data_IF_980224807277
#
_entry.id   IF_980224807277
#
_cell.length_a   1.000
_cell.length_b   1.000
_cell.length_c   1.000
_cell.angle_alpha   90.00
_cell.angle_beta   90.00
_cell.angle_gamma   90.00
#
_symmetry.space_group_name_H-M   'P 1'
#
loop_
_entity.id
_entity.type
_entity.pdbx_description
1 polymer ?
#
# COMPACT_ATOMS: atom_id res chain seq x y z
N UNK A 1 -4.91 -14.45 -19.97
CA UNK A 1 -3.74 -13.39 -19.38
C UNK A 1 -2.47 -13.07 -20.63
N UNK A 2 -2.06 -11.68 -20.64
CA UNK A 2 -1.03 -11.84 -21.34
C UNK A 2 0.67 -11.86 -20.59
N UNK A 3 1.22 -12.82 -21.43
CA UNK A 3 2.32 -13.17 -20.94
C UNK A 3 3.67 -12.66 -21.48
N UNK A 4 5.18 -12.59 -21.15
CA UNK A 4 6.12 -11.97 -22.09
C UNK A 4 6.61 -13.53 -21.57
N UNK A 5 7.34 -14.19 -22.24
CA UNK A 5 7.84 -15.16 -22.41
C UNK A 5 9.49 -15.13 -23.06
N UNK A 6 10.81 -15.92 -22.40
CA UNK A 6 11.64 -15.88 -22.71
C UNK A 6 12.40 -17.28 -22.36
N UNK A 7 12.66 -17.42 -23.58
CA UNK A 7 13.00 -18.94 -24.02
C UNK A 7 14.61 -18.86 -23.87
N UNK A 8 15.33 -19.65 -23.05
CA UNK A 8 16.90 -20.34 -23.07
C UNK A 8 17.37 -21.50 -23.72
N UNK A 9 17.81 -21.68 -24.44
CA UNK A 9 18.05 -22.80 -24.83
C UNK A 9 19.67 -22.59 -25.20
N UNK A 10 19.78 -22.02 -26.25
CA UNK A 10 21.42 -21.51 -26.81
C UNK A 10 21.03 -20.32 -27.16
N UNK A 11 20.16 -19.22 -28.08
CA UNK A 11 20.04 -18.14 -28.01
C UNK A 11 18.68 -17.78 -26.96
N UNK A 12 18.99 -16.32 -26.38
CA UNK A 12 17.70 -15.83 -25.83
C UNK A 12 16.85 -15.16 -26.77
N UNK A 13 15.96 -15.86 -26.78
CA UNK A 13 14.61 -15.76 -27.91
C UNK A 13 13.46 -14.84 -26.23
N UNK A 14 12.94 -14.01 -26.85
CA UNK A 14 11.36 -13.51 -26.57
C UNK A 14 10.51 -13.07 -27.07
N UNK A 15 9.22 -13.55 -26.83
CA UNK A 15 8.00 -12.84 -27.64
C UNK A 15 6.87 -12.91 -26.53
N UNK A 16 5.70 -12.64 -27.16
CA UNK A 16 4.47 -11.87 -26.31
C UNK A 16 3.60 -13.19 -26.77
N UNK A 17 2.64 -13.69 -25.70
CA UNK A 17 1.43 -14.44 -26.00
C UNK A 17 0.80 -14.17 -25.09
N UNK A 18 -0.58 -14.60 -25.46
CA UNK A 18 -1.72 -14.22 -24.41
C UNK A 18 -2.55 -15.40 -24.31
N UNK A 19 -2.59 -16.19 -23.37
CA UNK A 19 -3.02 -17.60 -22.85
C UNK A 19 -3.83 -17.81 -22.03
N UNK A 20 -5.27 -18.24 -21.78
CA UNK A 20 -6.22 -18.47 -21.30
C UNK A 20 -5.59 -18.51 -19.87
N UNK A 21 -6.36 -17.75 -18.31
CA UNK A 21 -5.48 -18.23 -17.40
C UNK A 21 -5.92 -19.56 -16.44
N UNK A 22 -7.46 -20.07 -17.45
CA UNK A 22 -7.83 -21.43 -16.55
C UNK A 22 -7.30 -22.29 -17.60
N UNK A 23 -6.65 -22.19 -18.72
CA UNK A 23 -5.96 -23.26 -19.65
C UNK A 23 -4.82 -23.81 -18.38
N UNK A 24 -4.43 -24.75 -19.49
CA UNK A 24 -3.36 -25.64 -18.66
C UNK A 24 -1.61 -25.19 -19.12
N UNK A 25 -0.76 -25.65 -18.47
CA UNK A 25 0.94 -25.39 -18.96
C UNK A 25 0.96 -26.41 -19.92
N UNK A 26 0.32 -27.64 -20.39
CA UNK A 26 0.21 -28.39 -21.99
C UNK A 26 -0.12 -27.52 -22.60
N UNK A 27 -1.45 -26.84 -22.61
CA UNK A 27 -1.73 -25.95 -23.75
C UNK A 27 -0.67 -24.88 -23.95
N UNK A 28 -0.58 -24.26 -23.18
CA UNK A 28 0.89 -23.09 -23.30
C UNK A 28 1.78 -23.51 -24.10
N UNK A 29 2.48 -24.64 -23.87
CA UNK A 29 3.38 -25.26 -24.36
C UNK A 29 3.46 -25.32 -25.74
N UNK A 30 2.02 -26.12 -26.33
CA UNK A 30 2.22 -25.88 -27.38
C UNK A 30 2.10 -25.29 -28.05
N UNK A 31 1.10 -23.85 -27.68
CA UNK A 31 0.98 -22.82 -28.21
C UNK A 31 2.28 -22.19 -28.26
N UNK A 32 3.46 -22.45 -27.69
CA UNK A 32 4.79 -22.14 -27.82
C UNK A 32 5.92 -22.73 -28.94
N UNK A 33 5.11 -24.37 -29.10
CA UNK A 33 5.26 -25.14 -30.44
C UNK A 33 4.85 -24.59 -31.81
N UNK A 34 4.03 -24.30 -31.84
CA UNK A 34 3.55 -23.99 -32.81
C UNK A 34 3.94 -22.30 -33.23
N UNK A 35 4.28 -21.42 -32.31
CA UNK A 35 4.91 -20.19 -32.85
C UNK A 35 6.28 -20.20 -33.01
N UNK A 36 6.97 -21.98 -33.30
CA UNK A 36 8.10 -22.11 -33.45
C UNK A 36 9.44 -21.09 -31.94
N UNK A 37 8.85 -21.06 -30.58
CA UNK A 37 9.52 -20.35 -29.59
C UNK A 37 10.18 -21.69 -29.09
N UNK A 38 9.40 -23.12 -28.92
CA UNK A 38 10.47 -24.11 -28.09
C UNK A 38 10.19 -25.17 -29.41
N UNK A 39 11.18 -26.01 -29.09
CA UNK A 39 11.07 -27.10 -30.54
C UNK A 39 10.06 -28.24 -29.24
N UNK A 40 9.48 -28.86 -30.41
CA UNK A 40 7.99 -30.56 -30.08
C UNK A 40 9.29 -31.46 -29.07
N UNK A 41 10.24 -31.40 -28.80
CA UNK A 41 11.03 -32.03 -28.46
C UNK A 41 11.49 -31.76 -26.25
N UNK A 42 10.52 -30.11 -26.29
CA UNK A 42 10.60 -29.46 -24.64
C UNK A 42 9.30 -29.92 -24.24
N UNK A 43 8.22 -30.93 -24.35
CA UNK A 43 7.59 -31.75 -23.61
C UNK A 43 7.71 -32.87 -23.11
N UNK A 44 9.40 -33.25 -23.02
CA UNK A 44 9.70 -34.45 -22.03
C UNK A 44 10.51 -33.85 -20.83
N UNK A 45 9.86 -34.32 -19.80
CA UNK A 45 10.61 -34.19 -18.41
C UNK A 45 10.35 -32.45 -18.02
N UNK A 46 9.48 -32.02 -18.36
CA UNK A 46 9.64 -30.67 -17.83
C UNK A 46 9.33 -30.80 -16.47
N UNK A 47 9.52 -29.42 -15.60
CA UNK A 47 9.34 -29.05 -14.42
C UNK A 47 8.82 -27.64 -14.36
N UNK A 48 8.38 -27.66 -12.61
CA UNK A 48 8.10 -26.13 -12.83
C UNK A 48 8.89 -25.90 -11.83
N UNK A 49 9.16 -24.12 -11.40
CA UNK A 49 10.40 -23.92 -10.31
C UNK A 49 8.84 -24.11 -8.74
N UNK A 50 9.24 -24.69 -7.88
CA UNK A 50 8.52 -25.05 -6.66
C UNK A 50 7.20 -25.42 -6.98
N UNK A 51 6.90 -26.15 -7.62
CA UNK A 51 5.98 -27.03 -8.03
C UNK A 51 6.39 -28.55 -8.78
N UNK A 52 7.77 -29.02 -8.60
CA UNK A 52 8.50 -29.84 -8.99
C UNK A 52 8.15 -31.25 -8.69
N UNK A 53 7.30 -32.04 -7.91
CA UNK A 53 6.11 -32.79 -7.53
C UNK A 53 4.93 -33.08 -8.04
N UNK A 54 4.53 -31.95 -8.80
CA UNK A 54 2.98 -32.15 -9.83
C UNK A 54 3.35 -31.95 -11.01
N UNK A 55 2.58 -33.25 -11.45
CA UNK A 55 2.75 -33.24 -12.91
C UNK A 55 2.17 -31.47 -13.92
N UNK A 56 3.69 -31.49 -14.40
CA UNK A 56 3.56 -29.86 -15.25
C UNK A 56 2.36 -29.53 -16.50
N UNK A 57 1.98 -30.69 -16.75
CA UNK A 57 1.42 -30.50 -18.27
C UNK A 57 -0.07 -30.67 -17.83
N UNK A 58 -0.71 -30.68 -16.64
CA UNK A 58 -2.17 -30.69 -15.88
C UNK A 58 -2.20 -29.58 -15.41
N UNK A 59 -0.88 -28.64 -14.90
CA UNK A 59 -0.83 -28.20 -13.74
C UNK A 59 -1.65 -26.64 -14.43
N UNK A 60 -2.72 -25.43 -14.52
CA UNK A 60 -3.38 -24.44 -14.77
C UNK A 60 -2.28 -23.33 -14.31
N UNK A 61 -2.34 -22.97 -15.72
CA UNK A 61 -1.50 -21.19 -16.11
C UNK A 61 -1.31 -20.43 -14.47
N UNK A 62 -2.77 -20.37 -13.58
CA UNK A 62 -2.37 -19.16 -13.04
C UNK A 62 -2.00 -20.03 -11.49
N UNK A 63 -2.08 -21.08 -11.09
CA UNK A 63 -0.75 -21.81 -10.13
C UNK A 63 0.54 -21.00 -10.03
N UNK A 64 1.04 -20.75 -11.41
CA UNK A 64 2.21 -20.85 -11.45
C UNK A 64 2.17 -19.40 -11.29
N UNK A 65 1.84 -18.37 -10.94
CA UNK A 65 2.07 -16.95 -10.50
C UNK A 65 1.22 -17.02 -9.23
N UNK A 66 0.64 -18.08 -8.31
CA UNK A 66 0.42 -17.59 -6.99
C UNK A 66 1.03 -16.90 -5.68
N UNK A 67 2.40 -17.03 -5.97
CA UNK A 67 3.84 -16.92 -4.98
C UNK A 67 4.20 -15.60 -6.14
N UNK A 68 4.02 -15.18 -7.07
CA UNK A 68 5.01 -13.67 -7.57
C UNK A 68 4.23 -13.70 -9.39
N UNK A 69 4.73 -12.38 -9.99
CA UNK A 69 4.65 -12.24 -11.02
C UNK A 69 5.31 -12.95 -12.31
N UNK A 70 5.83 -14.04 -12.06
CA UNK A 70 7.29 -14.70 -12.68
C UNK A 70 7.07 -15.83 -12.61
N UNK A 71 7.42 -16.97 -13.32
CA UNK A 71 7.17 -18.09 -13.02
C UNK A 71 8.09 -18.65 -14.25
N UNK A 72 8.83 -20.14 -13.66
CA UNK A 72 10.15 -20.85 -14.71
C UNK A 72 9.65 -22.42 -14.83
N UNK A 73 9.71 -22.64 -16.11
CA UNK A 73 9.30 -23.80 -16.34
C UNK A 73 10.68 -24.40 -17.41
N UNK A 74 11.37 -25.57 -16.84
CA UNK A 74 12.63 -25.65 -17.60
C UNK A 74 12.42 -27.76 -17.52
N UNK A 75 12.88 -27.93 -18.25
CA UNK A 75 13.64 -29.16 -18.57
C UNK A 75 15.67 -29.66 -18.56
N UNK A 76 15.93 -30.09 -18.83
CA UNK A 76 17.48 -30.13 -19.20
C UNK A 76 17.94 -29.25 -19.61
N UNK A 77 17.60 -29.33 -21.22
CA UNK A 77 18.11 -28.51 -22.28
C UNK A 77 17.57 -26.75 -22.36
N UNK A 78 16.91 -26.66 -21.61
CA UNK A 78 16.09 -25.63 -21.74
C UNK A 78 15.10 -25.08 -20.60
N UNK A 79 15.21 -23.72 -20.29
CA UNK A 79 14.50 -22.62 -19.63
C UNK A 79 13.69 -21.97 -20.24
N UNK A 80 12.09 -21.74 -19.80
CA UNK A 80 11.25 -21.03 -20.60
C UNK A 80 10.68 -20.02 -18.90
N UNK A 81 11.00 -18.88 -18.85
CA UNK A 81 10.72 -17.78 -18.09
C UNK A 81 9.15 -16.98 -18.49
N UNK A 82 8.14 -17.35 -17.70
CA UNK A 82 7.04 -16.46 -17.48
C UNK A 82 6.62 -15.30 -17.14
N UNK A 83 6.70 -14.48 -17.47
CA UNK A 83 6.36 -13.05 -16.86
C UNK A 83 5.08 -12.62 -17.24
N UNK A 84 4.00 -12.36 -15.98
CA UNK A 84 2.35 -11.79 -16.61
C UNK A 84 2.52 -10.58 -16.17
N UNK A 85 2.21 -10.33 -17.92
CA UNK A 85 2.48 -8.65 -18.20
C UNK A 85 1.05 -8.00 -17.71
N UNK A 86 0.92 -7.06 -16.93
CA UNK A 86 -0.20 -6.18 -16.75
C UNK A 86 -1.24 -5.84 -18.17
N UNK A 87 -1.97 -5.94 -18.33
CA UNK A 87 -2.76 -6.04 -19.35
C UNK A 87 -3.06 -4.66 -19.76
N UNK A 88 -3.19 -4.18 -20.64
CA UNK A 88 -3.03 -2.54 -21.36
C UNK A 88 -4.23 -1.63 -20.88
N UNK A 89 -5.00 -2.09 -20.20
CA UNK A 89 -5.22 -0.92 -18.76
C UNK A 89 -4.33 -0.41 -18.31
N UNK A 90 -3.03 -0.37 -17.87
CA UNK A 90 -2.11 -0.10 -17.62
C UNK A 90 -1.07 0.47 -18.61
N UNK A 91 -1.77 1.64 -19.35
CA UNK A 91 -0.81 2.46 -20.30
C UNK A 91 0.30 3.32 -19.52
N UNK A 92 1.54 3.27 -19.14
CA UNK A 92 2.39 3.94 -18.24
C UNK A 92 2.45 5.37 -18.96
N UNK A 93 1.93 5.65 -20.21
CA UNK A 93 1.79 7.59 -20.17
C UNK A 93 0.08 7.62 -19.94
N UNK A 94 -0.50 6.61 -19.53
CA UNK A 94 -1.58 7.31 -18.52
C UNK A 94 -1.62 7.10 -17.12
N UNK A 95 -1.29 6.15 -16.42
CA UNK A 95 -1.09 6.21 -15.32
C UNK A 95 -0.18 7.53 -14.57
N UNK A 96 -1.60 8.48 -14.27
CA UNK A 96 -0.97 9.24 -13.42
C UNK A 96 -0.24 8.57 -12.33
N UNK A 97 1.05 9.28 -12.42
CA UNK A 97 2.23 9.33 -11.25
C UNK A 97 1.39 10.13 -10.16
N UNK A 98 1.36 9.03 -9.09
CA UNK A 98 0.73 9.76 -8.23
C UNK A 98 1.58 10.75 -7.26
N UNK A 99 0.94 11.99 -7.03
CA UNK A 99 2.16 12.93 -6.73
C UNK A 99 2.07 13.03 -5.08
N UNK A 100 3.11 12.83 -4.49
CA UNK A 100 3.32 12.23 -3.31
C UNK A 100 3.98 13.64 -2.42
N UNK A 101 4.34 14.53 -3.50
CA UNK A 101 5.30 16.09 -2.70
C UNK A 101 4.69 16.47 -1.76
N UNK A 102 3.71 16.51 -1.93
CA UNK A 102 2.40 17.38 -0.15
C UNK A 102 2.87 16.28 0.59
N UNK A 103 2.68 15.65 0.54
CA UNK A 103 2.23 14.55 0.82
C UNK A 103 3.40 14.36 2.29
N UNK A 104 4.49 14.02 1.63
CA UNK A 104 5.70 13.92 2.41
C UNK A 104 6.54 15.25 3.10
N UNK A 105 6.10 16.30 2.30
CA UNK A 105 6.20 17.42 2.84
C UNK A 105 5.20 17.69 4.45
N UNK A 106 4.21 17.49 4.34
CA UNK A 106 3.17 17.37 5.56
C UNK A 106 3.57 16.10 6.20
N UNK A 107 4.36 15.29 6.41
CA UNK A 107 4.72 14.25 7.34
C UNK A 107 5.75 14.78 7.82
N UNK A 108 6.25 15.37 7.14
CA UNK A 108 7.49 15.67 7.61
C UNK A 108 7.35 16.83 9.09
N UNK A 109 6.64 18.08 8.15
CA UNK A 109 6.27 18.72 9.34
C UNK A 109 5.43 18.01 10.24
N UNK A 110 4.65 17.59 10.26
CA UNK A 110 3.86 16.84 11.63
C UNK A 110 4.86 15.82 12.72
N UNK A 111 6.19 15.18 11.73
CA UNK A 111 7.25 14.39 12.80
C UNK A 111 7.84 15.67 13.46
N UNK A 112 7.90 16.53 12.46
CA UNK A 112 9.14 18.12 13.28
C UNK A 112 8.14 18.32 14.40
N UNK A 113 7.15 18.49 14.45
CA UNK A 113 5.96 18.89 15.26
C UNK A 113 5.72 17.91 16.70
N UNK A 114 5.59 16.60 16.15
CA UNK A 114 5.11 15.82 17.01
C UNK A 114 6.65 15.33 18.57
N UNK A 115 7.63 15.83 17.89
CA UNK A 115 9.24 15.42 18.44
C UNK A 115 9.43 16.29 19.36
N UNK A 116 8.83 17.71 19.34
CA UNK A 116 8.58 18.86 20.48
C UNK A 116 7.42 18.43 21.69
N UNK A 117 7.49 16.93 22.37
CA UNK A 117 6.63 17.25 23.37
C UNK A 117 5.48 17.28 23.83
N UNK A 118 3.98 17.53 22.15
CA UNK A 118 2.71 18.04 22.45
C UNK A 118 2.15 16.69 22.09
N UNK A 119 2.15 15.93 21.52
CA UNK A 119 1.50 14.65 21.39
C UNK A 119 1.84 13.77 22.34
N UNK A 120 1.43 12.48 22.79
CA UNK A 120 1.74 11.35 23.34
C UNK A 120 1.46 10.43 22.24
N UNK A 121 2.10 9.23 22.29
CA UNK A 121 1.18 8.39 21.90
C UNK A 121 0.17 7.77 22.34
N UNK A 122 -0.54 7.01 21.41
CA UNK A 122 -2.17 6.78 21.99
C UNK A 122 -2.77 7.87 21.43
N UNK A 123 -2.56 9.22 21.37
CA UNK A 123 -3.14 10.07 21.19
C UNK A 123 -4.80 10.22 20.30
N UNK A 124 -5.40 10.09 20.46
CA UNK A 124 -7.00 9.81 19.04
C UNK A 124 -7.10 11.60 18.89
N UNK A 125 -7.36 11.79 17.60
CA UNK A 125 -8.14 12.85 16.97
C UNK A 125 -9.32 12.21 16.31
N UNK A 126 -10.17 13.43 16.61
CA UNK A 126 -11.45 13.47 15.64
C UNK A 126 -11.12 14.39 14.71
N UNK A 127 -11.51 14.01 13.38
CA UNK A 127 -11.39 14.93 11.86
C UNK A 127 -12.75 14.94 11.20
N UNK A 128 -13.71 16.24 11.50
CA UNK A 128 -14.57 16.43 10.34
C UNK A 128 -14.52 17.22 9.34
N UNK A 129 -14.32 16.74 8.24
CA UNK A 129 -14.21 17.79 6.80
C UNK A 129 -15.66 17.40 6.40
N UNK A 130 -16.66 18.42 6.11
CA UNK A 130 -17.62 18.43 5.40
C UNK A 130 -18.68 17.27 6.26
N UNK A 131 -19.15 16.66 5.20
CA UNK A 131 -19.50 15.06 5.74
C UNK A 131 -19.19 13.69 5.95
N UNK A 132 -17.65 14.66 6.14
CA UNK A 132 -16.67 12.93 6.02
C UNK A 132 -15.92 12.88 7.59
N UNK A 133 -16.21 12.06 8.23
CA UNK A 133 -15.54 11.86 9.51
C UNK A 133 -14.44 11.05 9.99
N UNK A 134 -13.70 11.03 10.21
CA UNK A 134 -12.72 10.11 10.56
C UNK A 134 -11.60 10.20 12.41
N UNK A 135 -11.42 9.07 12.89
CA UNK A 135 -10.23 9.29 13.72
C UNK A 135 -9.03 8.81 13.18
N UNK A 136 -7.85 9.78 13.74
CA UNK A 136 -6.82 9.91 13.54
C UNK A 136 -5.92 9.24 14.80
N UNK A 137 -5.64 8.31 14.83
CA UNK A 137 -4.52 8.01 16.18
C UNK A 137 -3.19 7.98 15.81
N UNK A 138 -2.35 8.89 16.78
CA UNK A 138 -0.81 8.88 16.92
C UNK A 138 -0.30 7.98 17.61
N UNK A 139 0.13 6.53 17.02
CA UNK A 139 1.16 6.02 17.67
C UNK A 139 2.44 6.02 17.45
N UNK A 140 3.62 5.27 18.70
CA UNK A 140 5.02 5.69 18.22
C UNK A 140 5.57 5.22 16.94
N UNK A 141 5.05 4.35 16.10
CA UNK A 141 5.00 3.78 14.66
C UNK A 141 4.67 4.82 14.12
N UNK A 142 3.58 5.32 14.15
CA UNK A 142 3.41 6.62 13.03
C UNK A 142 1.73 6.89 13.17
N UNK A 143 0.76 6.82 12.20
CA UNK A 143 -0.28 7.20 12.81
C UNK A 143 -1.29 6.15 11.95
N UNK A 144 -2.38 6.15 12.47
CA UNK A 144 -3.33 5.18 12.11
C UNK A 144 -5.08 5.62 12.21
N UNK A 145 -5.57 5.55 10.45
CA UNK A 145 -6.41 6.32 10.00
C UNK A 145 -7.34 5.23 10.27
N UNK A 146 -9.11 6.02 10.98
CA UNK A 146 -10.33 5.37 10.87
C UNK A 146 -11.28 5.66 11.13
N UNK A 147 -12.52 5.08 9.99
CA UNK A 147 -13.37 5.84 9.38
C UNK A 147 -14.48 5.81 10.75
N UNK A 148 -15.16 7.19 10.80
CA UNK A 148 -15.53 7.45 12.14
C UNK A 148 -16.56 6.46 12.47
N UNK A 149 -17.58 6.82 11.11
CA UNK A 149 -18.98 5.40 11.77
C UNK A 149 -18.67 3.92 11.48
N UNK A 150 -17.74 3.68 10.93
CA UNK A 150 -17.36 1.98 10.49
C UNK A 150 -16.49 1.52 11.62
N UNK A 151 -15.38 1.98 12.29
CA UNK A 151 -14.62 1.89 12.75
C UNK A 151 -14.40 2.68 14.02
N UNK A 152 -15.57 3.10 14.49
CA UNK A 152 -15.58 3.51 15.96
C UNK A 152 -14.83 3.02 17.32
N UNK A 153 -15.32 1.61 17.44
CA UNK A 153 -14.63 1.10 18.20
C UNK A 153 -13.56 0.49 18.62
N UNK A 154 -13.18 0.57 17.20
CA UNK A 154 -11.75 0.00 16.49
C UNK A 154 -10.83 0.96 16.91
N UNK A 155 -10.84 2.48 16.84
CA UNK A 155 -10.10 3.73 17.21
C UNK A 155 -10.38 3.52 18.13
N UNK A 156 -10.46 3.24 19.33
CA UNK A 156 -10.73 2.82 20.80
C UNK A 156 -9.70 2.04 21.41
N UNK A 157 -9.55 1.03 20.47
CA UNK A 157 -8.95 0.01 20.95
C UNK A 157 -7.49 -0.09 21.17
N UNK A 158 -6.86 -0.51 22.52
CA UNK A 158 -4.91 -0.67 22.63
C UNK A 158 -4.58 -1.50 21.50
N UNK A 159 -5.47 -2.47 21.35
CA UNK A 159 -4.13 -3.55 20.72
C UNK A 159 -5.43 -4.73 19.47
N UNK A 160 -4.69 -4.93 18.46
CA UNK A 160 -5.40 -5.58 17.69
C UNK A 160 -6.12 -4.63 16.69
N UNK A 161 -5.77 -3.54 16.57
CA UNK A 161 -6.40 -2.44 15.76
C UNK A 161 -6.39 -2.57 13.68
N UNK A 162 -6.92 -2.76 13.13
CA UNK A 162 -7.05 -2.57 11.91
C UNK A 162 -7.99 -1.24 11.39
N UNK A 163 -6.55 -0.39 11.49
CA UNK A 163 -7.38 0.85 10.51
C UNK A 163 -7.39 0.77 8.98
N UNK A 164 -8.28 1.28 8.38
CA UNK A 164 -8.15 1.70 6.98
C UNK A 164 -7.30 1.86 6.17
N UNK A 165 -6.48 2.14 6.46
CA UNK A 165 -5.12 2.99 6.55
C UNK A 165 -3.87 3.02 7.46
N UNK A 166 -2.72 3.06 7.10
CA UNK A 166 -1.88 3.54 8.22
C UNK A 166 -0.63 4.20 7.57
N UNK A 167 0.01 4.83 8.28
CA UNK A 167 1.12 5.59 7.15
C UNK A 167 2.73 5.40 8.77
N UNK A 168 3.40 4.40 8.47
CA UNK A 168 4.48 3.90 9.63
C UNK A 168 5.40 4.48 8.64
N UNK A 169 6.25 5.66 9.72
CA UNK A 169 7.19 6.03 10.07
C UNK A 169 8.78 5.69 10.16
N UNK A 170 9.63 5.16 9.46
CA UNK A 170 10.53 4.60 9.72
C UNK A 170 11.61 5.54 9.44
N UNK A 171 13.17 5.01 9.78
CA UNK A 171 14.57 5.30 9.71
C UNK A 171 14.94 4.16 8.56
N UNK A 172 15.88 4.65 7.85
CA UNK A 172 16.12 4.28 6.79
C UNK A 172 16.80 2.61 6.63
N UNK A 173 17.60 2.62 7.53
CA UNK A 173 17.81 0.87 8.27
C UNK A 173 16.86 0.50 8.51
N UNK A 174 15.39 0.73 8.78
CA UNK A 174 14.49 -0.06 9.20
C UNK A 174 13.32 -0.22 7.99
N UNK A 175 13.73 0.06 6.69
CA UNK A 175 12.99 -0.14 5.60
C UNK A 175 13.66 -1.60 4.46
N UNK A 176 12.72 -2.02 4.62
CA UNK A 176 12.89 -3.47 3.51
C UNK A 176 13.38 -2.64 2.04
N UNK A 177 14.06 -3.49 1.45
CA UNK A 177 14.08 -3.61 0.07
C UNK A 177 13.38 -2.90 -1.02
N UNK A 178 11.66 -3.29 -0.68
CA UNK A 178 11.00 -2.99 -1.31
C UNK A 178 10.16 -1.30 -1.32
N UNK A 179 10.30 -1.01 0.21
CA UNK A 179 9.87 -0.02 0.73
C UNK A 179 11.19 0.95 0.52
N UNK A 180 12.08 1.06 0.24
CA UNK A 180 13.62 1.58 0.14
C UNK A 180 13.60 2.00 -1.68
N UNK A 181 13.32 1.08 -2.45
CA UNK A 181 12.88 1.01 -3.74
C UNK A 181 11.43 1.86 -3.87
N UNK A 182 10.40 2.15 -3.27
CA UNK A 182 9.29 2.78 -3.48
C UNK A 182 9.42 4.17 -3.04
N UNK A 183 10.22 4.21 -1.63
CA UNK A 183 10.74 5.87 -0.93
C UNK A 183 11.38 6.35 -2.41
N UNK A 184 12.92 5.92 -2.82
CA UNK A 184 13.44 6.85 -3.82
C UNK A 184 13.13 6.88 -5.19
N UNK A 185 11.40 6.33 -5.23
CA UNK A 185 10.74 6.59 -6.54
C UNK A 185 9.93 7.78 -6.31
N UNK A 186 9.73 8.15 -5.41
CA UNK A 186 9.16 9.35 -4.87
C UNK A 186 9.50 10.72 -4.18
N UNK A 187 11.05 10.26 -3.52
CA UNK A 187 11.61 11.32 -2.55
C UNK A 187 13.09 10.51 -2.59
N UNK A 188 13.73 11.15 -2.04
CA UNK A 188 15.37 10.67 -0.89
C UNK A 188 15.09 10.29 0.47
N UNK A 189 15.21 8.99 0.55
CA UNK A 189 15.52 9.05 1.73
C UNK A 189 16.47 8.72 2.74
N UNK A 190 16.07 9.54 3.74
CA UNK A 190 16.90 10.43 4.95
C UNK A 190 17.13 9.50 6.01
N UNK A 191 18.74 9.32 5.91
CA UNK A 191 18.99 8.76 6.58
C UNK A 191 18.88 9.14 8.50
N UNK A 192 18.45 10.52 8.79
CA UNK A 192 17.61 11.14 9.91
C UNK A 192 16.74 11.18 10.54
N UNK A 193 15.88 11.49 9.47
CA UNK A 193 14.55 11.44 9.64
C UNK A 193 13.71 9.87 9.45
N UNK A 194 12.86 9.88 10.05
CA UNK A 194 11.42 9.05 9.62
C UNK A 194 10.93 9.39 8.43
N UNK A 195 11.03 8.08 7.40
CA UNK A 195 10.13 8.33 6.33
C UNK A 195 9.37 7.51 6.61
N UNK A 196 8.25 7.93 5.50
CA UNK A 196 6.24 7.73 5.58
C UNK A 196 6.59 6.33 4.82
N UNK A 197 5.95 5.34 4.86
CA UNK A 197 5.50 3.79 4.73
C UNK A 197 4.17 4.01 4.42
N UNK A 198 3.23 3.94 3.47
CA UNK A 198 1.91 3.77 3.65
C UNK A 198 1.48 2.35 3.44
N UNK A 199 0.92 2.08 4.46
CA UNK A 199 -0.17 0.80 4.64
C UNK A 199 -1.61 1.09 4.36
N UNK A 200 -1.71 0.34 2.78
CA UNK A 200 -3.75 0.62 2.66
C UNK A 200 -3.54 -1.00 2.20
N UNK A 201 -4.98 -1.22 2.25
CA UNK A 201 -5.41 -2.47 1.62
C UNK A 201 -4.71 -2.88 0.00
N UNK A 202 -4.46 -3.89 -0.27
CA UNK A 202 -4.01 -3.86 -1.34
C UNK A 202 -4.83 -3.37 -2.70
N UNK A 203 -4.24 -2.47 -3.13
CA UNK A 203 -4.77 -2.03 -4.82
C UNK A 203 -5.13 -0.63 -4.52
N UNK A 204 -5.32 0.15 -3.12
CA UNK A 204 -6.39 1.29 -3.08
C UNK A 204 -5.44 2.60 -2.90
N UNK A 205 -4.24 2.69 -3.03
CA UNK A 205 -3.52 3.83 -3.56
C UNK A 205 -4.34 4.44 -4.40
N UNK A 206 -4.55 5.57 -4.80
CA UNK A 206 -5.07 6.84 -5.70
C UNK A 206 -4.61 7.94 -5.42
N UNK A 207 -5.10 8.97 -6.19
CA UNK A 207 -4.17 10.39 -5.90
C UNK A 207 -5.28 11.13 -4.48
N UNK A 208 -6.61 10.47 -5.06
CA UNK A 208 -7.80 11.57 -3.98
C UNK A 208 -7.53 10.68 -2.87
N UNK A 209 -7.25 9.34 -2.46
CA UNK A 209 -6.67 8.59 -1.03
C UNK A 209 -5.45 9.43 -0.66
N UNK A 210 -4.27 9.78 -1.33
CA UNK A 210 -3.13 10.66 -0.92
C UNK A 210 -3.53 12.06 -0.60
N UNK A 211 -4.40 12.71 -1.61
CA UNK A 211 -5.30 13.97 -1.11
C UNK A 211 -5.30 14.14 0.17
N UNK A 212 -6.39 13.01 0.42
CA UNK A 212 -7.23 12.66 1.63
C UNK A 212 -6.60 12.59 2.72
N UNK A 213 -5.71 11.95 2.43
CA UNK A 213 -4.66 11.30 4.03
C UNK A 213 -4.20 12.63 4.24
N UNK A 214 -3.30 13.31 3.28
CA UNK A 214 -2.65 15.10 3.28
C UNK A 214 -3.54 16.04 3.80
N UNK A 215 -4.94 16.18 3.85
CA UNK A 215 -5.66 17.00 4.52
C UNK A 215 -6.06 16.27 5.76
N UNK A 216 -6.59 15.27 6.15
CA UNK A 216 -6.04 14.47 7.35
C UNK A 216 -4.96 14.54 8.37
N UNK A 217 -3.75 14.61 7.87
CA UNK A 217 -2.21 14.93 8.67
C UNK A 217 -2.30 16.60 8.89
N UNK A 218 -2.82 17.25 7.39
CA UNK A 218 -2.74 18.20 8.04
C UNK A 218 -3.91 19.34 8.98
N UNK A 219 -4.72 18.55 9.23
CA UNK A 219 -5.79 18.99 10.46
C UNK A 219 -5.29 18.65 11.74
N UNK A 220 -4.59 17.38 11.79
CA UNK A 220 -3.95 17.35 13.06
C UNK A 220 -2.68 18.46 13.04
N UNK A 221 -1.64 18.60 12.32
CA UNK A 221 -0.95 19.84 12.74
C UNK A 221 -1.89 20.94 12.97
N UNK A 222 -2.84 21.79 12.46
CA UNK A 222 -3.29 22.63 13.11
C UNK A 222 -4.34 22.32 14.02
N UNK A 223 -4.83 20.98 14.86
CA UNK A 223 -4.62 20.87 16.01
C UNK A 223 -3.89 20.93 16.93
N UNK A 224 -2.48 20.30 16.51
CA UNK A 224 -1.28 20.69 17.40
C UNK A 224 -0.63 21.73 17.59
N UNK A 225 -0.52 22.49 16.66
CA UNK A 225 -0.46 23.73 16.44
C UNK A 225 -1.11 24.78 17.55
N UNK A 226 -2.48 25.25 17.37
CA UNK A 226 -3.55 25.22 18.37
C UNK A 226 -3.32 25.26 19.88
N UNK A 227 -3.36 24.20 20.02
CA UNK A 227 -2.91 23.49 21.25
C UNK A 227 -1.66 23.98 21.88
N UNK A 228 -0.72 23.98 21.14
CA UNK A 228 0.35 24.16 21.57
C UNK A 228 0.95 25.60 22.27
N UNK A 229 0.02 26.60 21.03
CA UNK A 229 0.23 28.30 21.58
C UNK A 229 -0.92 28.45 23.02
N UNK A 230 -1.59 27.52 23.08
CA UNK A 230 -2.20 27.70 24.07
C UNK A 230 -1.61 26.64 25.53
N UNK A 231 -0.29 26.50 25.44
CA UNK A 231 -0.15 25.25 26.12
C UNK A 231 -0.56 24.38 26.85
N UNK A 232 -1.78 23.64 26.43
CA UNK A 232 -2.09 22.86 26.87
C UNK A 232 -1.70 21.21 25.78
N UNK A 233 -1.91 19.92 26.88
CA UNK A 233 -0.97 18.85 26.41
C UNK A 233 -1.93 18.04 25.49
N UNK A 234 -1.33 17.76 24.27
CA UNK A 234 -2.40 16.58 23.64
C UNK A 234 -2.28 14.74 24.50
N UNK A 235 -2.67 14.91 25.20
CA UNK A 235 -2.58 13.34 25.86
C UNK A 235 -3.35 12.65 25.75
N UNK A 236 -3.43 11.42 25.86
CA UNK A 236 -4.44 10.18 25.71
C UNK A 236 -4.93 9.67 26.46
N UNK A 237 -5.01 10.44 27.72
CA UNK A 237 -5.47 9.92 28.85
C UNK A 237 -6.29 10.66 29.58
N UNK A 238 -6.60 12.47 28.61
CA UNK A 238 -7.66 13.04 28.88
C UNK A 238 -9.07 12.02 28.49
N UNK A 239 -10.38 12.41 28.97
CA UNK A 239 -11.71 12.42 28.35
C UNK A 239 -11.83 13.11 27.39
N UNK A 240 -11.20 14.20 26.69
CA UNK A 240 -11.62 15.41 25.90
C UNK A 240 -10.80 14.58 24.76
N UNK A 241 -11.29 14.61 23.45
CA UNK A 241 -10.71 14.64 22.20
C UNK A 241 -10.45 15.20 21.80
N UNK A 242 -9.13 15.61 20.78
CA UNK A 242 -8.81 16.96 20.46
C UNK A 242 -9.60 16.89 18.43
N UNK A 243 -10.41 17.55 18.58
CA UNK A 243 -10.64 17.86 17.58
C UNK A 243 -11.16 19.41 16.58
N UNK A 244 -10.58 18.97 14.85
CA UNK A 244 -10.69 20.06 14.14
C UNK A 244 -12.27 19.37 13.45
N UNK A 245 -13.55 20.55 13.34
CA UNK A 245 -14.84 20.21 12.68
C UNK A 245 -14.35 21.67 11.71
N UNK A 246 -14.85 21.26 10.40
CA UNK A 246 -15.24 22.02 9.56
C UNK A 246 -16.63 21.98 8.72
N UNK A 247 -17.57 22.88 8.63
CA UNK A 247 -18.54 22.98 7.71
C UNK A 247 -18.76 24.20 7.09
N UNK A 248 -19.26 23.56 5.84
CA UNK A 248 -18.75 25.19 4.76
C UNK A 248 -17.68 25.45 4.29
N UNK A 249 -17.66 27.05 5.22
CA UNK A 249 -16.43 27.25 5.60
C UNK A 249 -15.93 27.86 6.64
N UNK A 250 -17.16 27.63 7.25
CA UNK A 250 -16.19 27.66 8.85
C UNK A 250 -15.63 26.05 10.05
N UNK A 251 -14.53 26.77 10.13
CA UNK A 251 -13.99 25.28 11.15
C UNK A 251 -13.56 26.18 12.54
N UNK A 252 -13.62 24.90 13.07
CA UNK A 252 -13.57 24.89 14.53
C UNK A 252 -12.37 23.77 15.23
N UNK A 253 -11.83 24.69 15.85
CA UNK A 253 -10.50 23.25 16.58
C UNK A 253 -10.84 23.19 18.23
N UNK A 254 -11.07 22.42 19.07
CA UNK A 254 -11.02 22.25 20.32
C UNK A 254 -10.97 20.72 20.71
N UNK A 255 -11.47 20.37 21.63
CA UNK A 255 -12.41 19.02 22.36
C UNK A 255 -13.58 18.91 22.09
N UNK A 256 -13.39 17.15 21.68
CA UNK A 256 -15.08 16.65 21.99
C UNK A 256 -15.24 15.87 23.20
N UNK A 257 -15.94 15.69 24.03
CA UNK A 257 -15.80 13.90 24.77
C UNK A 257 -16.45 13.05 23.91
N UNK A 258 -16.14 11.80 24.54
CA UNK A 258 -16.91 10.61 24.07
C UNK A 258 -17.88 10.67 24.23
N UNK A 259 -18.98 10.50 25.00
CA UNK A 259 -20.22 10.65 25.08
C UNK A 259 -21.18 11.34 23.86
N UNK A 260 -20.57 12.56 23.79
CA UNK A 260 -20.57 13.78 22.64
C UNK A 260 -20.05 12.58 21.34
N UNK A 261 -19.75 12.12 21.22
CA UNK A 261 -19.25 11.48 20.21
C UNK A 261 -20.25 10.55 19.65
N UNK A 262 -20.42 9.22 20.97
CA UNK A 262 -21.29 8.30 20.99
C UNK A 262 -22.55 8.71 19.81
N UNK A 263 -22.95 10.34 20.71
CA UNK A 263 -24.40 10.89 20.33
C UNK A 263 -25.04 11.16 18.52
N UNK A 264 -23.33 11.18 17.85
CA UNK A 264 -23.25 11.61 16.81
C UNK A 264 -22.42 10.58 15.63
N UNK A 265 -22.70 9.07 16.44
CA UNK A 265 -22.17 7.92 15.79
C UNK A 265 -23.59 7.37 14.82
N UNK A 266 -24.95 7.61 15.23
CA UNK A 266 -25.84 7.54 14.75
C UNK A 266 -26.16 8.30 13.71
#
# INVERSE_FOLDING_TARGET
MKLKVKVRDTELMMDKITADPDSTVGALIRALVEKNLVNINFTGGLKVQGLEDEDPVSLPLHRLFETGGRAEIYNRDMTVTLTRRRTENDNPAGSKLLDYSKFMETVDKFHGLARTKTVRAGTLFYVQQQHRQYFVRVDDAGLEFFHFRNQYDEAFRETGRQPFLAVELKTREALSAGELNWIRSVTFPSKEKKNPVIHAGRGRLSQEVIDGINVLIHRIIVIIGRFRTHGEALDAETPHIPAYVQVGEECSVGYITKEQLEKVKK
#
